data_IF_996044078227
#
_entry.id   IF_996044078227
#
_cell.length_a   1.000
_cell.length_b   1.000
_cell.length_c   1.000
_cell.angle_alpha   90.00
_cell.angle_beta   90.00
_cell.angle_gamma   90.00
#
_symmetry.space_group_name_H-M   'P 1'
#
loop_
_entity.id
_entity.type
_entity.pdbx_description
1 polymer ?
#
# COMPACT_ATOMS: atom_id res chain seq x y z
N UNK A 1 2.34 -60.49 55.79
CA UNK A 1 1.11 -60.01 55.31
C UNK A 1 1.12 -58.78 54.51
N UNK A 2 1.29 -58.22 53.19
CA UNK A 2 1.71 -57.41 52.24
C UNK A 2 -0.39 -57.27 51.89
N UNK A 3 -0.87 -56.23 51.98
CA UNK A 3 -2.32 -56.52 51.35
C UNK A 3 -2.16 -55.41 50.25
N UNK A 4 -2.04 -56.27 49.43
CA UNK A 4 -1.48 -55.73 48.04
C UNK A 4 -3.43 -55.18 47.56
N UNK A 5 -3.17 -53.68 47.10
CA UNK A 5 -4.47 -52.96 47.23
C UNK A 5 -4.60 -53.28 45.81
N UNK A 6 -5.64 -54.15 45.33
CA UNK A 6 -6.19 -54.17 44.06
C UNK A 6 -6.96 -53.25 43.69
N UNK A 7 -6.22 -52.53 42.85
CA UNK A 7 -7.04 -51.15 41.97
C UNK A 7 -8.12 -51.61 41.07
N UNK A 8 -9.45 -52.13 41.61
CA UNK A 8 -10.67 -52.16 41.05
C UNK A 8 -10.30 -51.61 39.62
N UNK A 9 -10.20 -51.96 38.68
CA UNK A 9 -10.41 -51.15 37.31
C UNK A 9 -11.85 -51.30 36.64
N UNK A 10 -12.45 -50.07 36.82
CA UNK A 10 -13.79 -49.73 36.60
C UNK A 10 -13.46 -49.49 34.86
N UNK A 11 -13.75 -50.40 34.16
CA UNK A 11 -13.39 -51.22 32.72
C UNK A 11 -14.97 -50.17 32.27
N UNK A 12 -15.20 -49.41 32.20
CA UNK A 12 -16.04 -48.33 31.29
C UNK A 12 -15.59 -48.79 29.90
N UNK A 13 -16.36 -48.75 28.75
CA UNK A 13 -16.80 -49.53 27.39
C UNK A 13 -14.96 -48.74 26.53
N UNK A 14 -13.92 -48.30 26.95
CA UNK A 14 -13.29 -47.57 26.20
C UNK A 14 -11.79 -48.45 26.87
N UNK A 15 -10.93 -49.04 25.10
CA UNK A 15 -9.65 -49.34 25.69
C UNK A 15 -8.83 -49.06 26.47
N UNK A 16 -7.97 -49.23 27.39
CA UNK A 16 -6.49 -48.81 27.66
C UNK A 16 -5.84 -47.89 27.16
N UNK A 17 -5.53 -47.64 25.43
CA UNK A 17 -4.94 -46.88 24.92
C UNK A 17 -5.74 -45.70 24.59
N UNK A 18 -6.98 -46.29 24.33
CA UNK A 18 -8.25 -44.62 24.18
C UNK A 18 -8.28 -44.02 25.30
N UNK A 19 -8.28 -44.06 26.90
CA UNK A 19 -7.77 -43.84 27.82
C UNK A 19 -7.06 -42.84 28.12
N UNK A 20 -5.80 -43.31 27.98
CA UNK A 20 -4.37 -42.81 27.67
C UNK A 20 -4.22 -41.45 26.48
N UNK A 21 -4.82 -41.75 25.64
CA UNK A 21 -5.16 -41.02 24.59
C UNK A 21 -5.98 -39.76 24.52
N UNK A 22 -7.22 -40.12 25.58
CA UNK A 22 -7.69 -39.14 25.81
C UNK A 22 -7.50 -38.60 27.15
N UNK A 23 -6.38 -38.83 28.30
CA UNK A 23 -6.12 -38.36 29.07
C UNK A 23 -4.95 -37.06 28.55
N UNK A 24 -4.11 -37.71 27.69
CA UNK A 24 -3.23 -36.50 26.51
C UNK A 24 -3.69 -35.69 26.29
N UNK A 25 -5.19 -35.80 25.40
CA UNK A 25 -5.85 -34.50 24.57
C UNK A 25 -6.62 -33.30 25.69
N UNK A 26 -6.90 -33.89 27.14
CA UNK A 26 -7.38 -33.35 27.84
C UNK A 26 -5.87 -32.39 28.55
N UNK A 27 -4.84 -32.92 28.76
CA UNK A 27 -3.58 -32.14 29.21
C UNK A 27 -3.30 -31.11 28.01
N UNK A 28 -3.54 -31.49 27.32
CA UNK A 28 -2.96 -30.49 25.82
C UNK A 28 -4.01 -29.20 26.28
N UNK A 29 -5.27 -29.68 26.11
CA UNK A 29 -6.60 -28.30 26.51
C UNK A 29 -6.53 -27.90 27.70
N UNK A 30 -6.20 -28.18 28.98
CA UNK A 30 -5.79 -27.48 30.25
C UNK A 30 -4.50 -26.78 29.94
N UNK A 31 -3.31 -27.10 29.56
CA UNK A 31 -1.98 -26.26 28.98
C UNK A 31 -2.42 -25.59 28.05
N UNK A 32 -2.97 -25.38 27.31
CA UNK A 32 -3.61 -24.41 26.11
C UNK A 32 -4.61 -23.16 27.04
N UNK A 33 -5.52 -23.58 28.06
CA UNK A 33 -6.24 -23.14 28.75
C UNK A 33 -5.54 -21.90 29.94
N UNK A 34 -4.53 -22.56 29.99
CA UNK A 34 -3.29 -21.40 31.48
C UNK A 34 -2.56 -21.06 30.49
N UNK A 35 -2.10 -20.93 29.28
CA UNK A 35 -0.96 -20.65 28.68
C UNK A 35 -1.53 -19.42 27.49
N UNK A 36 -2.62 -18.67 27.76
CA UNK A 36 -4.00 -18.35 27.06
C UNK A 36 -3.21 -17.21 25.93
N UNK A 37 -2.30 -16.58 26.51
CA UNK A 37 -1.42 -15.46 25.48
C UNK A 37 -1.02 -16.35 24.02
N UNK A 38 -0.37 -17.44 24.31
CA UNK A 38 0.58 -18.59 23.49
C UNK A 38 -0.98 -19.07 22.21
N UNK A 39 -1.81 -19.39 22.88
CA UNK A 39 -3.06 -20.35 22.02
C UNK A 39 -3.29 -19.01 21.33
N UNK A 40 -3.82 -18.02 22.24
CA UNK A 40 -4.73 -16.34 21.16
C UNK A 40 -3.92 -16.54 20.46
N UNK A 41 -2.44 -16.37 20.41
CA UNK A 41 -1.27 -16.03 18.79
C UNK A 41 -1.30 -16.79 18.18
N UNK A 42 -1.28 -18.10 18.69
CA UNK A 42 -1.16 -19.67 17.71
C UNK A 42 -2.50 -19.26 17.06
N UNK A 43 -3.68 -19.00 17.24
CA UNK A 43 -5.00 -18.81 16.25
C UNK A 43 -4.86 -17.67 15.82
N UNK A 44 -4.46 -16.41 16.50
CA UNK A 44 -4.76 -15.39 15.75
C UNK A 44 -3.78 -15.11 14.76
N UNK A 45 -2.68 -14.87 14.24
CA UNK A 45 -1.67 -15.05 13.76
C UNK A 45 -1.78 -15.41 12.32
N UNK A 46 -2.56 -16.43 12.19
CA UNK A 46 -2.82 -17.09 10.62
C UNK A 46 -4.09 -15.53 10.40
N UNK A 47 -4.80 -15.58 10.74
CA UNK A 47 -5.89 -14.49 10.82
C UNK A 47 -5.51 -13.13 10.40
N UNK A 48 -4.97 -12.87 10.99
CA UNK A 48 -4.06 -11.11 11.36
C UNK A 48 -3.24 -11.07 9.69
N UNK A 49 -2.54 -11.91 9.09
CA UNK A 49 -1.61 -12.09 7.88
C UNK A 49 -2.89 -12.31 6.80
N UNK A 50 -4.16 -13.09 7.01
CA UNK A 50 -4.71 -12.85 6.07
C UNK A 50 -5.77 -11.67 6.14
N UNK A 51 -6.38 -11.26 6.88
CA UNK A 51 -6.34 -9.77 7.06
C UNK A 51 -5.92 -8.72 6.04
N UNK A 52 -4.39 -8.81 6.46
CA UNK A 52 -3.34 -8.04 5.94
C UNK A 52 -3.65 -8.11 4.45
N UNK A 53 -3.48 -9.46 4.43
CA UNK A 53 -3.89 -9.79 2.75
C UNK A 53 -4.55 -9.64 1.80
N UNK A 54 -5.77 -9.32 2.67
CA UNK A 54 -7.04 -9.05 1.66
C UNK A 54 -7.07 -7.62 1.71
N UNK A 55 -6.24 -6.87 2.73
CA UNK A 55 -6.11 -5.10 2.81
C UNK A 55 -5.66 -4.97 1.53
N UNK A 56 -4.54 -5.70 1.20
CA UNK A 56 -3.11 -5.57 0.05
C UNK A 56 -3.90 -5.74 -1.08
N UNK A 57 -4.84 -6.83 -1.39
CA UNK A 57 -5.50 -6.98 -2.42
C UNK A 57 -6.55 -5.70 -2.87
N UNK A 58 -7.67 -5.43 -1.55
CA UNK A 58 -7.87 -4.07 -2.01
C UNK A 58 -7.52 -2.91 -2.36
N UNK A 59 -6.10 -2.46 -2.13
CA UNK A 59 -5.03 -1.31 -2.51
C UNK A 59 -4.84 -1.45 -4.10
N UNK A 60 -5.12 -2.75 -4.46
CA UNK A 60 -5.10 -2.76 -6.19
C UNK A 60 -6.17 -2.56 -6.99
N UNK A 61 -6.30 -1.13 -7.46
CA UNK A 61 -7.22 -1.02 -8.28
C UNK A 61 -7.42 -0.81 -9.45
N UNK A 62 -8.70 -1.49 -10.12
CA UNK A 62 -8.55 -1.53 -11.75
C UNK A 62 -8.26 -0.47 -12.00
N UNK A 63 -7.23 -0.56 -13.52
CA UNK A 63 -6.81 0.93 -13.72
C UNK A 63 -8.23 1.67 -14.55
N UNK A 64 -8.75 2.26 -14.25
CA UNK A 64 -9.92 2.92 -15.26
C UNK A 64 -9.12 3.95 -16.15
N UNK A 65 -9.13 4.10 -17.06
CA UNK A 65 -9.48 5.40 -18.14
C UNK A 65 -8.91 6.66 -17.13
N UNK A 66 -7.75 7.29 -17.37
CA UNK A 66 -7.54 8.66 -16.39
C UNK A 66 -8.35 9.72 -16.84
N UNK A 67 -9.37 10.50 -15.62
CA UNK A 67 -9.93 11.61 -16.29
C UNK A 67 -9.35 12.46 -16.99
N UNK A 68 -9.96 13.42 -17.59
CA UNK A 68 -9.45 14.78 -18.33
C UNK A 68 -8.63 15.37 -17.14
N UNK A 69 -7.41 15.97 -17.31
CA UNK A 69 -7.08 16.85 -16.51
C UNK A 69 -6.97 18.26 -17.45
N UNK A 70 -7.38 19.32 -16.29
CA UNK A 70 -7.02 21.09 -17.03
C UNK A 70 -5.62 21.52 -16.27
N UNK A 71 -5.11 21.38 -17.13
CA UNK A 71 -3.86 22.08 -17.17
C UNK A 71 -3.49 23.52 -16.64
N UNK A 72 -3.41 23.56 -15.60
CA UNK A 72 -2.83 24.94 -14.40
C UNK A 72 -2.26 24.95 -13.17
N UNK A 73 -1.79 25.94 -12.82
CA UNK A 73 -1.38 26.10 -11.84
C UNK A 73 -2.06 25.60 -10.52
N UNK A 74 -3.76 25.28 -10.49
CA UNK A 74 -4.41 25.11 -9.18
C UNK A 74 -3.85 23.64 -8.23
N UNK A 75 -3.58 23.00 -8.88
CA UNK A 75 -2.97 21.99 -8.31
C UNK A 75 -1.73 21.85 -7.84
N UNK A 76 -0.87 22.96 -7.96
CA UNK A 76 0.33 23.65 -6.61
C UNK A 76 -0.37 24.27 -5.91
N UNK A 77 0.47 23.96 -4.53
CA UNK A 77 -0.17 25.06 -3.51
C UNK A 77 0.65 26.24 -3.85
N UNK A 78 -0.56 27.37 -4.60
CA UNK A 78 0.24 28.69 -5.19
C UNK A 78 1.29 28.71 -5.33
N UNK A 79 2.03 28.17 -6.39
CA UNK A 79 2.92 28.47 -6.68
C UNK A 79 3.92 29.92 -6.69
N UNK A 80 4.80 29.79 -6.67
CA UNK A 80 5.55 31.27 -6.78
C UNK A 80 5.64 31.78 -8.40
N UNK A 81 5.32 32.41 -9.34
CA UNK A 81 5.74 32.29 -10.48
C UNK A 81 6.97 33.50 -10.53
N UNK A 82 8.08 33.78 -10.69
CA UNK A 82 9.01 34.38 -11.04
C UNK A 82 9.00 35.24 -12.40
N UNK A 83 9.04 36.36 -12.25
CA UNK A 83 8.70 36.93 -14.01
C UNK A 83 9.96 38.68 -13.77
N UNK A 84 10.51 38.33 -14.96
CA UNK A 84 11.49 39.64 -15.25
C UNK A 84 11.36 39.96 -16.34
N UNK A 85 11.70 41.15 -16.59
CA UNK A 85 11.31 42.24 -17.91
C UNK A 85 12.83 42.57 -18.41
N UNK A 86 13.15 42.31 -19.93
CA UNK A 86 14.68 42.22 -20.26
C UNK A 86 14.04 43.18 -21.77
N UNK A 87 14.73 44.69 -21.40
CA UNK A 87 15.22 45.69 -22.78
C UNK A 87 14.33 46.91 -22.06
N UNK A 88 14.54 48.16 -22.30
CA UNK A 88 13.95 49.55 -21.52
C UNK A 88 12.70 50.11 -22.18
N UNK A 89 11.93 49.19 -23.13
CA UNK A 89 10.75 49.05 -23.72
C UNK A 89 9.19 49.27 -23.39
N UNK A 90 8.52 49.62 -23.35
CA UNK A 90 7.09 49.93 -22.93
C UNK A 90 6.49 48.51 -23.26
N UNK A 91 7.16 48.04 -24.29
CA UNK A 91 6.65 45.97 -24.89
C UNK A 91 6.49 45.01 -23.58
N UNK A 92 8.21 45.41 -23.03
CA UNK A 92 8.79 43.82 -22.18
C UNK A 92 7.73 44.31 -21.02
N UNK A 93 7.59 45.71 -20.30
CA UNK A 93 6.36 45.94 -19.19
C UNK A 93 4.82 45.44 -19.32
N UNK A 94 4.91 45.91 -21.02
CA UNK A 94 3.51 45.44 -21.09
C UNK A 94 3.23 43.84 -21.00
N UNK A 95 3.90 43.20 -21.65
CA UNK A 95 4.05 41.72 -22.02
C UNK A 95 3.96 41.04 -20.30
N UNK A 96 4.89 41.66 -19.70
CA UNK A 96 4.84 40.98 -18.58
C UNK A 96 3.66 41.57 -17.52
N UNK A 97 3.08 42.47 -17.66
CA UNK A 97 1.87 42.73 -16.39
C UNK A 97 0.69 41.93 -16.89
N UNK A 98 0.81 41.64 -18.66
CA UNK A 98 -0.41 40.68 -18.58
C UNK A 98 -0.33 38.89 -18.39
N UNK A 99 1.12 39.04 -18.53
CA UNK A 99 1.74 37.77 -18.03
C UNK A 99 0.94 37.91 -16.20
N UNK A 100 1.50 38.39 -15.47
CA UNK A 100 1.44 38.48 -14.21
C UNK A 100 -0.10 38.47 -13.99
N UNK A 101 -0.99 38.86 -14.49
CA UNK A 101 -2.51 39.30 -14.59
C UNK A 101 -2.94 37.87 -14.27
N UNK A 102 -2.54 36.87 -15.71
CA UNK A 102 -2.72 35.20 -15.88
C UNK A 102 -2.40 34.40 -15.16
N UNK A 103 -0.82 35.04 -14.57
CA UNK A 103 -0.51 33.99 -13.41
C UNK A 103 -0.93 33.98 -12.03
N UNK A 104 -1.38 35.26 -12.04
CA UNK A 104 -1.93 35.64 -10.10
C UNK A 104 -3.77 34.88 -10.10
N UNK A 105 -4.08 34.14 -11.23
CA UNK A 105 -5.54 33.48 -11.39
C UNK A 105 -5.27 32.27 -10.59
N UNK A 106 -4.05 31.66 -10.65
CA UNK A 106 -3.81 30.42 -9.86
C UNK A 106 -2.06 30.16 -9.29
N UNK A 107 -1.60 31.47 -9.33
CA UNK A 107 0.23 31.36 -8.62
C UNK A 107 -0.03 32.47 -8.15
N UNK A 108 1.43 32.93 -7.56
CA UNK A 108 1.85 34.28 -6.75
C UNK A 108 2.64 34.81 -7.47
N UNK A 109 2.78 35.65 -8.56
CA UNK A 109 3.96 35.91 -8.91
C UNK A 109 4.64 37.06 -8.34
N UNK A 110 6.10 36.70 -9.07
CA UNK A 110 7.05 37.83 -8.02
C UNK A 110 8.04 38.28 -8.94
N UNK A 111 7.61 39.43 -8.92
CA UNK A 111 9.14 40.52 -9.68
C UNK A 111 10.14 40.07 -9.54
N UNK A 112 11.53 39.44 -10.64
CA UNK A 112 12.51 39.40 -10.55
C UNK A 112 12.97 40.35 -11.02
N UNK A 113 12.55 41.22 -12.26
CA UNK A 113 13.26 42.27 -12.66
C UNK A 113 14.91 42.57 -12.40
N UNK A 114 16.06 43.22 -13.03
CA UNK A 114 17.24 43.45 -12.63
C UNK A 114 17.83 42.36 -12.26
N UNK A 115 17.54 40.84 -12.27
CA UNK A 115 18.44 40.02 -12.13
C UNK A 115 18.47 38.74 -13.46
N UNK A 116 19.33 38.40 -14.59
CA UNK A 116 18.92 36.71 -15.16
C UNK A 116 17.78 36.06 -14.70
N UNK A 117 17.04 35.30 -15.32
CA UNK A 117 16.36 34.66 -14.88
C UNK A 117 16.57 32.94 -14.40
N UNK A 118 17.75 32.79 -15.28
CA UNK A 118 18.32 31.79 -14.76
C UNK A 118 19.23 31.75 -13.56
N UNK A 119 19.89 32.66 -13.45
CA UNK A 119 20.90 33.14 -11.85
C UNK A 119 20.02 32.93 -10.95
N UNK A 120 18.81 33.73 -10.93
CA UNK A 120 17.51 33.86 -10.01
C UNK A 120 17.53 32.33 -9.21
N UNK A 121 17.15 31.71 -11.06
CA UNK A 121 16.16 30.09 -10.21
C UNK A 121 17.42 29.46 -9.97
N UNK A 122 18.45 29.43 -10.45
CA UNK A 122 19.61 29.23 -9.76
C UNK A 122 20.03 29.11 -8.27
N UNK A 123 20.16 30.37 -7.59
CA UNK A 123 20.28 30.39 -6.41
C UNK A 123 19.40 30.16 -5.28
N UNK A 124 18.26 30.00 -5.92
CA UNK A 124 16.86 29.79 -4.97
C UNK A 124 17.21 27.96 -4.41
N UNK A 125 17.45 27.37 -5.95
CA UNK A 125 17.65 25.83 -6.20
C UNK A 125 18.66 25.88 -5.22
N UNK A 126 19.99 26.48 -5.17
CA UNK A 126 21.54 26.16 -4.49
C UNK A 126 20.86 26.50 -2.49
N UNK A 127 19.99 27.22 -2.86
CA UNK A 127 19.73 27.83 -1.05
C UNK A 127 18.17 26.48 -0.44
N UNK A 128 17.68 26.11 -1.34
CA UNK A 128 16.66 24.90 -0.93
C UNK A 128 16.42 24.37 -2.26
N UNK A 129 16.67 23.03 -2.17
CA UNK A 129 16.41 22.36 -3.84
C UNK A 129 14.54 21.36 -3.78
N UNK A 130 14.53 21.95 -2.18
CA UNK A 130 13.12 21.25 -1.80
C UNK A 130 12.04 22.59 -2.21
N UNK A 131 12.04 23.78 -1.79
CA UNK A 131 11.64 24.83 -2.27
C UNK A 131 11.42 25.12 -3.54
N UNK A 132 12.48 24.75 -4.37
CA UNK A 132 12.88 25.12 -5.87
C UNK A 132 12.13 23.85 -6.50
N UNK A 133 11.63 22.76 -5.85
CA UNK A 133 11.04 21.78 -6.66
C UNK A 133 9.23 21.99 -6.30
N UNK A 134 9.19 22.56 -5.03
CA UNK A 134 7.62 22.75 -4.61
C UNK A 134 6.89 24.01 -4.67
N UNK A 135 7.70 24.78 -5.19
CA UNK A 135 7.00 26.55 -5.22
C UNK A 135 7.32 26.85 -6.85
N UNK A 136 8.29 26.11 -7.38
CA UNK A 136 9.13 27.24 -8.32
C UNK A 136 8.65 26.04 -9.68
N UNK A 137 7.49 26.07 -9.96
CA UNK A 137 7.08 25.48 -10.79
C UNK A 137 6.83 26.10 -12.33
N UNK A 138 6.88 27.12 -12.54
CA UNK A 138 6.94 27.76 -13.90
C UNK A 138 7.42 29.60 -13.73
N UNK A 139 8.22 29.85 -14.76
CA UNK A 139 8.77 31.49 -14.66
C UNK A 139 8.80 32.01 -16.19
N UNK A 140 8.85 33.15 -16.00
CA UNK A 140 8.81 33.73 -17.77
C UNK A 140 9.76 35.28 -18.06
N UNK A 141 9.96 34.84 -18.52
CA UNK A 141 10.93 36.33 -19.33
C UNK A 141 10.48 37.13 -20.24
N UNK A 142 10.21 38.14 -20.37
CA UNK A 142 9.68 38.99 -20.92
C UNK A 142 10.51 40.16 -21.71
N UNK A 143 10.88 39.54 -23.05
CA UNK A 143 11.61 40.28 -23.79
C UNK A 143 11.03 41.73 -24.90
N UNK A 144 11.91 43.09 -24.36
CA UNK A 144 10.89 44.24 -25.59
C UNK A 144 12.18 44.17 -26.27
N UNK A 145 12.81 43.46 -26.82
CA UNK A 145 13.85 43.47 -28.29
C UNK A 145 12.31 43.50 -29.52
N UNK A 146 13.25 43.76 -30.46
CA UNK A 146 12.73 43.58 -31.77
C UNK A 146 10.93 43.75 -31.49
N UNK A 147 10.04 42.67 -32.24
CA UNK A 147 8.69 42.30 -31.68
C UNK A 147 8.36 42.01 -30.91
N UNK A 148 9.26 42.03 -29.88
CA UNK A 148 8.81 41.48 -28.48
C UNK A 148 8.81 39.95 -28.17
N UNK A 149 9.20 39.53 -27.16
CA UNK A 149 8.55 37.92 -26.89
C UNK A 149 8.42 37.51 -25.79
N UNK A 150 7.64 36.39 -25.39
CA UNK A 150 7.54 35.99 -23.90
C UNK A 150 8.20 34.74 -23.96
N UNK A 151 9.21 34.04 -23.01
CA UNK A 151 9.78 33.11 -23.02
C UNK A 151 9.42 32.16 -21.76
N UNK A 152 8.90 31.47 -21.66
CA UNK A 152 8.23 30.41 -20.61
C UNK A 152 9.27 29.42 -20.28
N UNK A 153 10.03 29.67 -18.77
CA UNK A 153 10.24 28.97 -18.21
C UNK A 153 9.83 27.72 -17.38
N UNK A 154 10.29 26.58 -17.03
CA UNK A 154 9.55 25.72 -16.84
C UNK A 154 10.73 24.54 -15.81
N UNK A 155 9.61 24.03 -14.70
CA UNK A 155 10.68 22.73 -13.68
C UNK A 155 10.21 21.30 -14.16
N UNK A 156 11.57 20.89 -14.59
CA UNK A 156 11.17 19.54 -15.63
C UNK A 156 10.54 18.57 -14.34
N UNK A 157 11.15 18.75 -12.99
CA UNK A 157 10.59 18.33 -11.36
C UNK A 157 9.33 18.03 -11.56
N UNK A 158 8.37 19.20 -11.85
CA UNK A 158 6.63 18.79 -11.82
C UNK A 158 6.56 18.13 -13.23
N UNK A 159 5.59 17.52 -13.19
CA UNK A 159 4.63 16.89 -14.31
C UNK A 159 3.72 17.96 -15.08
N UNK A 160 3.90 17.53 -16.00
CA UNK A 160 2.77 18.79 -17.24
C UNK A 160 3.43 20.42 -16.92
N UNK A 161 4.58 20.30 -16.19
CA UNK A 161 4.92 22.31 -16.22
C UNK A 161 4.85 22.67 -17.42
N UNK A 162 6.10 21.84 -18.23
CA UNK A 162 6.08 22.24 -19.85
C UNK A 162 4.72 22.78 -20.10
N UNK A 163 3.67 21.85 -20.33
CA UNK A 163 2.30 22.40 -20.64
C UNK A 163 1.71 23.59 -19.88
N UNK A 164 2.00 23.77 -19.00
CA UNK A 164 1.42 24.87 -17.93
C UNK A 164 1.81 26.16 -18.18
N UNK A 165 3.44 25.94 -18.62
CA UNK A 165 4.37 27.17 -19.04
C UNK A 165 3.93 27.69 -20.29
N UNK A 166 3.61 26.84 -21.18
CA UNK A 166 3.02 27.40 -22.94
C UNK A 166 1.73 27.96 -22.55
N UNK A 167 0.72 27.22 -21.78
CA UNK A 167 -0.49 27.70 -21.98
C UNK A 167 -0.93 29.24 -20.97
N UNK A 168 0.45 29.23 -19.73
CA UNK A 168 0.40 30.90 -19.54
C UNK A 168 1.21 31.60 -20.31
N UNK A 169 1.61 31.79 -21.38
CA UNK A 169 2.52 32.33 -22.02
C UNK A 169 1.40 32.70 -23.19
N UNK A 170 0.21 31.45 -23.69
CA UNK A 170 -0.40 32.05 -24.79
C UNK A 170 -1.36 32.42 -24.60
N UNK A 171 -1.97 32.46 -23.03
CA UNK A 171 -3.03 32.91 -22.35
C UNK A 171 -2.49 34.37 -22.08
N UNK A 172 -0.96 34.99 -22.28
CA UNK A 172 -0.68 36.17 -22.04
C UNK A 172 -0.54 37.15 -23.48
N UNK A 173 -0.52 36.45 -24.47
CA UNK A 173 -0.34 36.77 -25.80
C UNK A 173 -1.16 37.16 -25.95
N UNK A 174 -2.52 35.74 -26.15
CA UNK A 174 -3.78 36.16 -26.41
C UNK A 174 -4.75 37.22 -25.89
N UNK A 175 -4.54 37.60 -24.41
CA UNK A 175 -5.04 38.71 -23.72
C UNK A 175 -3.95 39.95 -24.25
N UNK A 176 -2.95 40.16 -24.10
CA UNK A 176 -1.99 41.35 -25.25
C UNK A 176 -2.65 41.16 -26.73
N UNK A 177 -3.14 40.78 -27.51
CA UNK A 177 -3.13 40.57 -28.86
C UNK A 177 -4.94 41.25 -28.98
N UNK A 178 -5.72 40.71 -28.33
CA UNK A 178 -7.12 40.58 -28.06
C UNK A 178 -7.62 41.38 -26.91
N UNK A 179 -8.19 42.37 -27.16
CA UNK A 179 -8.59 43.23 -25.80
C UNK A 179 -9.88 42.33 -25.35
N UNK A 180 -10.32 41.85 -23.88
CA UNK A 180 -11.75 40.82 -23.72
C UNK A 180 -10.68 40.31 -22.53
N UNK A 181 -11.94 39.07 -22.09
CA UNK A 181 -11.76 38.27 -21.00
C UNK A 181 -11.40 36.93 -21.81
N UNK A 182 -10.76 36.94 -22.63
CA UNK A 182 -10.72 35.58 -23.85
C UNK A 182 -9.66 34.67 -23.12
N UNK A 183 -9.79 33.66 -22.90
CA UNK A 183 -8.73 32.38 -22.58
C UNK A 183 -9.10 31.06 -23.28
N UNK A 184 -7.72 30.71 -23.21
CA UNK A 184 -7.17 29.27 -23.93
C UNK A 184 -7.14 28.42 -22.57
N UNK A 185 -8.47 27.50 -22.59
CA UNK A 185 -8.15 26.40 -21.61
C UNK A 185 -7.47 25.21 -21.94
N UNK A 186 -6.05 24.65 -21.53
CA UNK A 186 -5.67 23.19 -21.92
C UNK A 186 -5.69 22.03 -21.30
N UNK A 187 -6.42 21.19 -21.83
CA UNK A 187 -7.12 19.77 -21.21
C UNK A 187 -6.00 18.66 -21.71
N UNK A 188 -5.04 17.66 -20.76
CA UNK A 188 -4.59 16.86 -20.85
C UNK A 188 -5.87 15.62 -20.72
N UNK A 189 -6.25 15.10 -22.25
CA UNK A 189 -6.86 14.07 -22.18
C UNK A 189 -6.44 12.91 -22.48
N UNK A 190 -6.21 11.92 -21.56
CA UNK A 190 -5.12 10.47 -22.35
C UNK A 190 -6.41 9.92 -22.84
N UNK A 191 -5.80 8.98 -24.01
CA UNK A 191 -6.49 8.14 -25.16
C UNK A 191 -6.61 6.81 -23.95
N UNK A 192 -8.04 6.55 -24.08
CA UNK A 192 -8.34 5.46 -23.91
C UNK A 192 -7.36 4.12 -23.91
N UNK A 193 -7.20 3.44 -22.71
CA UNK A 193 -6.18 2.37 -22.80
C UNK A 193 -6.46 1.62 -23.99
N UNK A 194 -5.71 0.52 -24.46
CA UNK A 194 -5.91 0.21 -25.73
C UNK A 194 -6.07 -1.50 -25.11
N UNK A 195 -6.90 -2.44 -25.75
CA UNK A 195 -7.76 -3.69 -25.54
C UNK A 195 -6.12 -4.70 -24.88
N UNK A 196 -5.27 -4.66 -25.63
CA UNK A 196 -3.82 -5.18 -24.97
C UNK A 196 -3.21 -4.92 -23.95
N UNK A 197 -3.34 -3.10 -23.49
CA UNK A 197 -2.64 -2.85 -22.28
C UNK A 197 -3.63 -2.65 -21.34
N UNK A 198 -4.81 -3.12 -21.65
CA UNK A 198 -6.32 -2.78 -20.25
C UNK A 198 -6.06 -4.68 -19.92
N UNK A 199 -5.68 -5.43 -20.90
CA UNK A 199 -5.44 -6.84 -20.06
C UNK A 199 -4.72 -7.10 -19.75
N UNK A 200 -3.16 -6.54 -20.41
CA UNK A 200 -2.30 -6.93 -19.73
C UNK A 200 -1.85 -6.57 -18.07
N UNK A 201 -2.60 -5.08 -18.15
CA UNK A 201 -2.30 -4.53 -16.79
C UNK A 201 -3.16 -5.26 -15.39
N UNK A 202 -4.50 -5.92 -16.38
CA UNK A 202 -5.02 -6.67 -15.38
C UNK A 202 -4.82 -7.95 -14.74
N UNK A 203 -3.68 -8.72 -16.13
CA UNK A 203 -3.66 -9.83 -15.43
C UNK A 203 -2.35 -9.14 -14.68
N UNK A 204 -1.87 -8.55 -14.78
CA UNK A 204 -0.14 -7.91 -14.00
C UNK A 204 -0.61 -7.25 -12.51
N UNK A 205 -1.90 -6.79 -12.70
CA UNK A 205 -2.63 -6.34 -10.92
C UNK A 205 -3.12 -7.59 -10.32
N UNK A 206 -3.43 -8.71 -11.35
CA UNK A 206 -4.41 -10.00 -10.37
C UNK A 206 -3.13 -10.91 -10.56
N UNK A 207 -1.80 -11.06 -10.94
CA UNK A 207 -0.94 -11.72 -10.67
C UNK A 207 0.12 -10.94 -8.85
N UNK A 208 -0.20 -9.86 -9.39
CA UNK A 208 0.77 -9.06 -8.20
C UNK A 208 0.06 -8.82 -6.77
N UNK A 209 -1.14 -9.42 -6.65
CA UNK A 209 -2.82 -9.22 -5.91
C UNK A 209 -2.57 -10.86 -5.19
N UNK A 210 -2.36 -11.94 -6.40
CA UNK A 210 -2.45 -13.56 -5.64
C UNK A 210 -0.99 -13.18 -5.07
N UNK A 211 -0.10 -13.04 -5.46
CA UNK A 211 1.61 -13.42 -4.92
C UNK A 211 1.82 -12.63 -3.71
N UNK A 212 0.67 -11.26 -3.53
CA UNK A 212 1.02 -10.75 -1.93
C UNK A 212 -0.01 -11.83 -1.21
N UNK A 213 -1.15 -11.61 -1.35
CA UNK A 213 -1.99 -12.50 -0.76
C UNK A 213 -0.99 -14.08 -0.07
N UNK A 214 -0.92 -14.91 -1.09
CA UNK A 214 -0.04 -16.28 -1.20
C UNK A 214 0.93 -15.91 -0.12
N UNK A 215 1.84 -14.70 -0.25
CA UNK A 215 2.89 -15.01 0.85
C UNK A 215 2.77 -14.84 1.97
N UNK A 216 1.61 -13.58 2.56
CA UNK A 216 0.85 -13.45 3.57
C UNK A 216 -0.02 -14.83 4.18
N UNK A 217 -0.95 -15.02 3.34
CA UNK A 217 -0.79 -16.57 3.99
C UNK A 217 -0.21 -17.66 4.36
N UNK A 218 0.87 -17.78 3.91
CA UNK A 218 2.16 -18.23 3.75
C UNK A 218 2.82 -18.40 5.24
N UNK A 219 3.05 -16.75 5.62
CA UNK A 219 3.92 -16.51 6.09
C UNK A 219 2.82 -16.66 7.72
N UNK A 220 1.63 -16.58 7.34
CA UNK A 220 0.75 -16.94 8.95
C UNK A 220 0.59 -18.04 9.79
N UNK A 221 0.59 -19.18 8.25
CA UNK A 221 0.61 -20.64 8.14
C UNK A 221 2.21 -20.88 8.73
N UNK A 222 3.62 -20.65 8.75
CA UNK A 222 4.65 -20.88 9.16
C UNK A 222 4.87 -19.94 10.67
N UNK A 223 4.25 -19.34 10.76
CA UNK A 223 3.97 -19.04 12.06
C UNK A 223 2.95 -19.99 13.29
N UNK A 224 2.13 -20.67 12.62
CA UNK A 224 0.93 -21.96 13.51
C UNK A 224 2.15 -22.71 13.55
N UNK A 225 2.91 -23.22 12.62
CA UNK A 225 3.88 -24.18 12.56
C UNK A 225 5.06 -23.93 13.49
N UNK A 226 5.47 -23.27 14.25
CA UNK A 226 6.30 -22.46 14.60
C UNK A 226 5.73 -22.49 16.25
N UNK A 227 4.70 -22.25 16.42
CA UNK A 227 4.00 -22.80 18.14
C UNK A 227 3.78 -24.33 17.86
N UNK A 228 3.30 -25.00 17.46
CA UNK A 228 3.27 -26.31 17.21
C UNK A 228 5.23 -26.98 17.61
N UNK A 229 5.96 -26.47 17.24
CA UNK A 229 7.07 -27.03 17.89
C UNK A 229 7.43 -26.84 19.43
N UNK A 230 7.41 -25.49 19.30
CA UNK A 230 7.74 -24.53 20.52
C UNK A 230 6.63 -25.56 21.75
N UNK A 231 5.77 -25.84 21.50
CA UNK A 231 5.48 -26.85 22.56
C UNK A 231 5.54 -28.00 22.64
N UNK A 232 6.54 -28.31 21.69
CA UNK A 232 7.14 -30.11 21.72
C UNK A 232 8.45 -29.88 22.76
N UNK A 233 9.22 -28.69 22.01
CA UNK A 233 10.68 -28.27 22.81
C UNK A 233 10.62 -27.93 24.29
N UNK A 234 9.43 -27.25 24.37
CA UNK A 234 9.00 -27.01 26.37
C UNK A 234 8.35 -28.19 26.94
N UNK A 235 7.86 -29.27 26.15
CA UNK A 235 7.70 -30.31 27.24
C UNK A 235 8.95 -31.25 27.42
N UNK A 236 10.07 -31.40 26.03
CA UNK A 236 11.84 -31.88 26.43
C UNK A 236 12.32 -31.07 27.52
N UNK A 237 12.34 -29.68 27.63
CA UNK A 237 13.41 -29.15 28.29
C UNK A 237 12.89 -29.06 29.31
N UNK A 238 11.69 -29.20 30.02
CA UNK A 238 10.92 -29.50 31.89
C UNK A 238 10.55 -30.77 31.94
N UNK A 239 11.38 -31.95 31.18
CA UNK A 239 11.34 -33.62 31.03
C UNK A 239 10.20 -33.93 31.16
N UNK A 240 9.04 -33.43 31.10
CA UNK A 240 7.55 -33.34 31.02
C UNK A 240 7.41 -35.12 30.07
N UNK A 241 7.96 -34.70 29.01
CA UNK A 241 7.96 -36.05 27.90
C UNK A 241 8.07 -37.34 28.88
N UNK A 242 9.74 -37.48 29.69
CA UNK A 242 9.75 -38.44 29.86
C UNK A 242 9.18 -39.05 31.23
N UNK A 243 8.30 -38.13 31.95
CA UNK A 243 7.35 -38.38 33.13
C UNK A 243 6.20 -39.37 32.44
N UNK A 244 6.03 -38.95 31.45
CA UNK A 244 4.94 -39.59 30.58
C UNK A 244 5.04 -40.91 30.34
N UNK A 245 6.17 -41.35 29.69
CA UNK A 245 6.81 -42.27 29.37
C UNK A 245 6.65 -43.17 30.53
N UNK A 246 7.55 -42.91 31.92
CA UNK A 246 7.17 -43.59 32.91
C UNK A 246 6.27 -43.77 33.89
N UNK A 247 5.14 -42.95 33.13
CA UNK A 247 3.46 -43.12 33.39
C UNK A 247 3.24 -43.90 32.34
N UNK A 248 3.45 -44.85 31.60
CA UNK A 248 3.13 -45.95 31.13
C UNK A 248 2.53 -45.64 29.31
N UNK A 249 2.79 -44.21 29.16
CA UNK A 249 2.26 -43.57 27.57
C UNK A 249 3.35 -44.27 26.69
N UNK A 250 2.69 -44.83 25.78
CA UNK A 250 3.63 -45.56 24.58
C UNK A 250 4.53 -44.11 23.48
N UNK A 251 4.89 -44.31 22.61
CA UNK A 251 5.54 -43.87 22.20
C UNK A 251 4.68 -42.94 20.60
N UNK A 252 3.81 -43.91 20.34
CA UNK A 252 3.05 -43.83 19.19
C UNK A 252 1.55 -42.76 19.92
N UNK A 253 1.07 -43.14 20.93
CA UNK A 253 -0.22 -42.31 21.66
C UNK A 253 0.72 -41.07 21.99
N UNK A 254 2.16 -40.76 22.33
CA UNK A 254 2.36 -39.39 22.47
C UNK A 254 2.40 -38.77 21.60
N UNK A 255 2.61 -39.23 20.56
CA UNK A 255 2.63 -38.43 18.82
C UNK A 255 1.56 -37.95 18.33
N UNK A 256 0.79 -39.22 18.42
CA UNK A 256 -0.67 -39.35 18.03
C UNK A 256 -1.97 -37.91 18.60
N UNK A 257 -1.42 -38.11 20.32
CA UNK A 257 -2.13 -36.82 20.83
C UNK A 257 -1.97 -35.60 21.21
N UNK A 258 -0.30 -35.31 20.25
CA UNK A 258 -0.08 -34.01 19.61
C UNK A 258 -0.42 -33.67 18.78
N UNK A 259 -0.62 -35.19 17.47
CA UNK A 259 -1.02 -34.20 16.13
C UNK A 259 -2.33 -34.53 16.28
N UNK A 260 -3.48 -35.02 16.89
CA UNK A 260 -4.70 -34.65 16.86
C UNK A 260 -4.70 -33.30 17.97
N UNK A 261 -4.16 -32.65 18.50
CA UNK A 261 -4.43 -31.42 19.40
C UNK A 261 -3.69 -30.48 18.22
N UNK A 262 -3.01 -30.42 17.62
CA UNK A 262 -2.47 -29.73 16.08
C UNK A 262 -3.69 -29.42 15.25
N UNK A 263 -3.86 -30.60 14.88
CA UNK A 263 -4.69 -30.91 14.13
C UNK A 263 -6.15 -30.25 13.81
N UNK A 264 -6.85 -30.17 15.24
CA UNK A 264 -7.81 -28.98 16.08
C UNK A 264 -7.54 -27.51 15.56
N UNK A 265 -6.25 -27.22 16.40
CA UNK A 265 -5.92 -25.79 16.36
C UNK A 265 -6.15 -25.43 14.38
N UNK A 266 -5.18 -26.59 14.02
CA UNK A 266 -5.17 -25.63 12.23
C UNK A 266 -6.66 -25.67 11.91
N UNK A 267 -7.75 -26.68 12.39
CA UNK A 267 -8.85 -26.48 11.76
C UNK A 267 -9.59 -25.78 12.00
N UNK A 268 -9.24 -25.15 13.25
CA UNK A 268 -10.00 -23.96 13.65
C UNK A 268 -9.42 -22.65 13.68
N UNK A 269 -8.08 -22.52 13.08
CA UNK A 269 -7.62 -21.44 12.57
C UNK A 269 -7.92 -21.60 10.94
N UNK A 270 -8.08 -22.56 10.13
CA UNK A 270 -8.33 -22.42 9.28
C UNK A 270 -10.21 -22.16 8.70
N UNK A 271 -10.99 -22.48 9.26
CA UNK A 271 -12.20 -21.93 9.66
C UNK A 271 -11.97 -20.52 9.65
N UNK A 272 -11.54 -19.97 10.87
CA UNK A 272 -11.47 -18.49 11.40
C UNK A 272 -11.11 -17.84 9.80
N UNK A 273 -9.95 -17.88 9.19
CA UNK A 273 -9.61 -18.11 7.81
C UNK A 273 -10.55 -17.47 6.69
N UNK A 274 -11.35 -18.61 6.88
CA UNK A 274 -12.47 -19.03 5.74
C UNK A 274 -13.79 -17.71 5.93
N UNK A 275 -13.91 -17.91 7.09
CA UNK A 275 -14.60 -16.20 7.28
C UNK A 275 -13.97 -15.17 7.17
N UNK A 276 -13.22 -14.98 7.67
CA UNK A 276 -12.45 -13.57 7.11
C UNK A 276 -12.22 -13.52 5.78
N UNK A 277 -11.66 -14.17 5.07
CA UNK A 277 -11.80 -14.04 3.27
C UNK A 277 -13.27 -13.82 2.87
N UNK A 278 -14.29 -14.60 2.98
CA UNK A 278 -15.47 -14.48 2.57
C UNK A 278 -16.31 -12.92 2.93
N UNK A 279 -16.19 -12.93 4.30
CA UNK A 279 -16.54 -11.28 4.92
C UNK A 279 -15.92 -10.29 3.98
N UNK A 280 -14.59 -10.18 3.48
CA UNK A 280 -13.77 -9.25 2.87
C UNK A 280 -14.67 -9.25 1.06
N UNK A 281 -15.27 -10.31 0.77
CA UNK A 281 -15.84 -10.48 -0.43
C UNK A 281 -14.44 -9.84 -1.70
N UNK A 282 -13.48 -10.18 -1.27
CA UNK A 282 -12.11 -10.08 -2.46
C UNK A 282 -13.13 -10.73 -4.10
N UNK A 283 -13.20 -9.90 -4.88
CA UNK A 283 -14.17 -10.13 -6.25
C UNK A 283 -13.39 -11.65 -6.98
N UNK A 284 -12.03 -11.04 -6.69
CA UNK A 284 -10.95 -12.45 -7.65
C UNK A 284 -10.89 -13.80 -7.08
N UNK A 285 -11.66 -13.72 -5.79
CA UNK A 285 -12.04 -14.77 -4.85
C UNK A 285 -13.24 -15.81 -4.71
N UNK A 286 -13.89 -14.80 -5.17
CA UNK A 286 -15.72 -15.11 -4.75
C UNK A 286 -16.49 -15.41 -5.95
N UNK A 287 -15.86 -15.13 -6.99
CA UNK A 287 -15.98 -15.65 -8.37
C UNK A 287 -15.59 -17.07 -8.96
N UNK A 288 -16.86 -17.89 -8.19
CA UNK A 288 -15.99 -19.64 -8.99
C UNK A 288 -16.11 -19.62 -10.20
N UNK A 289 -15.24 -20.28 -11.34
CA UNK A 289 -15.26 -20.26 -12.59
C UNK A 289 -16.57 -22.22 -12.71
N UNK A 290 -17.51 -20.90 -12.87
CA UNK A 290 -18.33 -21.81 -13.46
C UNK A 290 -18.21 -22.54 -15.38
N UNK A 291 -17.71 -23.70 -14.65
CA UNK A 291 -17.17 -24.56 -15.47
C UNK A 291 -18.14 -25.09 -16.68
N UNK A 292 -18.37 -23.92 -17.59
CA UNK A 292 -19.50 -24.33 -18.27
C UNK A 292 -18.80 -24.91 -19.97
#
# INVERSE_FOLDING_TARGET
MCNTVQFRRKTGAMSLAAQRLYAMIIKHAIHSWRNRTVTLQQLLYPVIFVILGCLTALTVSSKSDPPPLPLNLSYFNKPTVPLTSVGSGSLATSLANVYSKVAHLYGNPVDASGTNMDDYLLDIAKRSMDDYNQMHIVAATANGSGNGSLVGHFNNFALHSIAISLSLVDNALLRYAVPGNHRIVTVNHPLPWSVNTRTNSAATGAISMASGFSFQVSLGLAFLVGFFVVFVINQRANKAKLSQFIGGIDAVGYWLAAFLWDFLCFAVSSVLVVIVVLAFQVDAYSEWPVLG
#
